data_IF_741239799286
#
_entry.id   IF_741239799286
#
_cell.length_a   1.000
_cell.length_b   1.000
_cell.length_c   1.000
_cell.angle_alpha   90.00
_cell.angle_beta   90.00
_cell.angle_gamma   90.00
#
_symmetry.space_group_name_H-M   'P 1'
#
loop_
_entity.id
_entity.type
_entity.pdbx_description
1 polymer ?
#
# COMPACT_ATOMS: atom_id res chain seq x y z
N UNK A 1 52.61 -10.93 7.03
CA UNK A 1 52.29 -9.84 8.50
C UNK A 1 51.68 -8.38 7.48
N UNK A 2 52.34 -8.13 7.16
CA UNK A 2 52.65 -6.23 7.01
C UNK A 2 51.18 -6.43 4.84
N UNK A 3 51.64 -7.27 4.21
CA UNK A 3 50.19 -7.47 3.06
C UNK A 3 49.27 -8.00 3.73
N UNK A 4 48.87 -8.55 4.83
CA UNK A 4 47.41 -9.02 5.46
C UNK A 4 47.19 -7.79 6.04
N UNK A 5 48.14 -7.51 7.00
CA UNK A 5 47.23 -6.14 7.48
C UNK A 5 46.90 -5.12 6.19
N UNK A 6 47.71 -4.64 5.59
CA UNK A 6 47.43 -4.04 4.18
C UNK A 6 45.91 -4.38 3.53
N UNK A 7 46.01 -5.58 3.31
CA UNK A 7 44.55 -6.50 2.72
C UNK A 7 43.46 -6.16 3.73
N UNK A 8 43.09 -6.42 4.74
CA UNK A 8 42.17 -6.16 5.53
C UNK A 8 41.97 -4.51 5.59
N UNK A 9 42.93 -3.24 6.03
CA UNK A 9 42.26 -2.54 5.79
C UNK A 9 41.49 -1.85 4.44
N UNK A 10 42.75 -2.29 3.85
CA UNK A 10 41.56 -2.82 2.30
C UNK A 10 40.09 -3.12 1.99
N UNK A 11 39.89 -4.09 2.36
CA UNK A 11 38.78 -4.86 2.73
C UNK A 11 37.70 -4.15 3.32
N UNK A 12 37.83 -3.62 4.39
CA UNK A 12 36.81 -2.60 5.69
C UNK A 12 36.88 -1.27 5.01
N UNK A 13 37.69 -0.67 4.24
CA UNK A 13 37.28 0.67 3.46
C UNK A 13 36.16 0.46 2.63
N UNK A 14 36.09 -1.20 1.64
CA UNK A 14 35.22 -1.00 0.72
C UNK A 14 33.54 -1.53 1.05
N UNK A 15 33.58 -1.93 2.60
CA UNK A 15 32.35 -2.23 3.02
C UNK A 15 31.43 -0.37 3.65
N UNK A 16 32.39 0.39 4.00
CA UNK A 16 31.72 1.77 4.08
C UNK A 16 31.39 2.47 3.10
N UNK A 17 31.34 1.95 2.31
CA UNK A 17 30.66 2.27 0.66
C UNK A 17 29.66 1.39 0.33
N UNK A 18 29.10 1.14 1.13
CA UNK A 18 27.57 -0.24 0.63
C UNK A 18 26.32 0.49 1.31
N UNK A 19 25.64 1.51 0.47
CA UNK A 19 24.99 2.11 0.35
C UNK A 19 23.35 0.80 -0.11
N UNK A 20 23.23 0.17 1.11
CA UNK A 20 22.09 -0.86 1.12
C UNK A 20 21.00 0.08 1.20
N UNK A 21 19.63 0.04 0.75
CA UNK A 21 18.57 0.18 0.34
C UNK A 21 17.94 -0.10 1.55
N UNK A 22 17.87 0.53 2.83
CA UNK A 22 17.48 0.26 4.24
C UNK A 22 15.97 0.44 4.17
N UNK A 23 15.65 1.35 3.20
CA UNK A 23 14.17 1.91 3.67
C UNK A 23 13.40 1.54 2.28
N UNK A 24 13.93 1.62 1.20
CA UNK A 24 13.79 2.10 -0.25
C UNK A 24 13.06 0.60 -0.29
N UNK A 25 11.67 0.03 -0.84
CA UNK A 25 11.59 -1.30 -1.07
C UNK A 25 9.98 -1.93 -0.74
N UNK A 26 9.80 -1.12 0.65
CA UNK A 26 8.68 -1.68 0.75
C UNK A 26 7.34 -1.67 0.49
N UNK A 27 7.04 -0.49 -0.37
CA UNK A 27 5.89 -0.45 -1.41
C UNK A 27 6.25 0.50 -2.32
N UNK A 28 6.25 -0.62 -4.01
CA UNK A 28 6.83 0.38 -5.02
C UNK A 28 4.70 1.50 -5.55
N UNK A 29 3.89 0.75 -4.74
CA UNK A 29 2.44 1.01 -5.10
C UNK A 29 1.91 1.18 -3.61
N UNK A 30 2.43 2.11 -3.06
CA UNK A 30 1.86 2.60 -1.60
C UNK A 30 0.47 3.12 -1.76
N UNK A 31 -0.37 3.49 -2.63
CA UNK A 31 -1.45 3.74 -3.35
C UNK A 31 -2.26 3.14 -3.22
N UNK A 32 -2.15 1.74 -3.18
CA UNK A 32 -2.95 0.81 -3.09
C UNK A 32 -3.36 0.01 -1.46
N UNK A 33 -2.56 0.11 -0.49
CA UNK A 33 -2.84 0.64 1.04
C UNK A 33 -3.82 1.81 1.41
N UNK A 34 -3.96 2.77 0.26
CA UNK A 34 -5.14 3.80 0.67
C UNK A 34 -6.19 3.40 1.08
N UNK A 35 -7.21 4.36 2.01
CA UNK A 35 -8.54 3.56 1.69
C UNK A 35 -9.02 4.29 0.27
N UNK A 36 -10.43 2.93 -0.10
CA UNK A 36 -10.65 3.01 -1.65
C UNK A 36 -12.10 3.74 -1.10
N UNK A 37 -12.88 4.32 -0.24
CA UNK A 37 -13.76 5.01 -0.16
C UNK A 37 -13.91 6.20 0.66
N UNK A 38 -14.52 7.30 0.73
CA UNK A 38 -14.90 8.37 2.39
C UNK A 38 -15.47 7.58 3.46
N UNK A 39 -15.83 6.51 3.16
CA UNK A 39 -16.01 5.80 4.36
C UNK A 39 -15.12 4.96 5.22
N UNK A 40 -14.68 4.09 4.23
CA UNK A 40 -13.08 3.66 5.25
C UNK A 40 -12.24 4.70 5.52
N UNK A 41 -12.14 6.00 5.02
CA UNK A 41 -11.23 6.91 5.33
C UNK A 41 -11.71 7.57 6.84
N UNK A 42 -12.89 8.02 6.80
CA UNK A 42 -13.30 8.18 8.34
C UNK A 42 -13.49 7.78 9.11
N UNK A 43 -13.72 6.29 8.88
CA UNK A 43 -13.69 5.09 10.01
C UNK A 43 -12.21 4.24 10.24
N UNK A 44 -10.82 5.42 9.76
CA UNK A 44 -9.77 5.05 10.75
C UNK A 44 -9.08 4.10 9.21
N UNK A 45 -9.22 3.82 8.37
CA UNK A 45 -9.03 3.07 6.62
C UNK A 45 -9.13 1.21 6.79
N UNK A 46 -9.65 0.86 7.45
CA UNK A 46 -9.74 -0.39 7.77
C UNK A 46 -11.53 -0.77 8.05
N UNK A 47 -12.34 -1.72 7.64
CA UNK A 47 -13.40 -2.31 8.32
C UNK A 47 -13.48 -3.58 7.87
N UNK A 48 -12.66 -4.72 8.25
CA UNK A 48 -12.84 -5.99 7.63
C UNK A 48 -14.27 -7.07 8.67
N UNK A 49 -14.74 -6.85 9.43
CA UNK A 49 -16.12 -7.46 9.65
C UNK A 49 -17.21 -6.92 9.19
N UNK A 50 -17.06 -5.85 8.79
CA UNK A 50 -18.31 -4.87 8.01
C UNK A 50 -18.76 -5.59 6.97
N UNK A 51 -19.82 -6.35 6.77
CA UNK A 51 -20.38 -6.70 5.53
C UNK A 51 -21.94 -6.09 5.20
N UNK A 52 -22.18 -4.74 4.35
CA UNK A 52 -22.94 -4.50 4.06
C UNK A 52 -23.09 -4.39 2.31
N UNK A 53 -23.55 -3.03 2.28
CA UNK A 53 -23.65 -2.61 0.29
C UNK A 53 -23.07 -2.21 -0.22
N UNK A 54 -22.03 -1.66 1.14
CA UNK A 54 -20.56 -0.90 -0.06
C UNK A 54 -19.94 -1.91 -0.52
N UNK A 55 -19.33 -1.79 -1.97
CA UNK A 55 -18.84 -2.77 -2.65
C UNK A 55 -17.02 -2.57 -2.52
N UNK A 56 -16.76 -1.05 -2.30
CA UNK A 56 -15.37 -0.81 -1.67
C UNK A 56 -15.09 -1.27 -0.93
N UNK A 57 -15.46 -1.90 -0.04
CA UNK A 57 -15.07 -3.25 1.51
C UNK A 57 -14.36 -4.29 0.51
N UNK A 58 -14.66 -4.53 -0.33
CA UNK A 58 -14.52 -5.68 -1.02
C UNK A 58 -12.86 -5.55 -2.15
N UNK A 59 -12.96 -4.58 -1.95
CA UNK A 59 -11.31 -3.40 -2.42
C UNK A 59 -10.11 -4.40 -1.38
N UNK A 60 -10.47 -4.08 -0.74
CA UNK A 60 -9.31 -4.21 0.58
C UNK A 60 -9.50 -6.27 1.25
N UNK A 61 -10.94 -6.59 0.92
CA UNK A 61 -11.51 -8.06 1.43
C UNK A 61 -12.30 -8.30 0.57
N UNK A 62 -12.19 -9.41 -0.52
CA UNK A 62 -13.21 -9.79 -1.61
C UNK A 62 -14.35 -11.04 -0.69
N UNK A 63 -13.70 -11.50 0.34
CA UNK A 63 -15.00 -12.32 0.91
C UNK A 63 -15.83 -10.91 1.66
N UNK A 64 -15.57 -9.75 1.85
CA UNK A 64 -17.24 -8.81 2.20
C UNK A 64 -17.74 -8.75 0.81
N UNK A 65 -17.78 -8.97 -0.45
CA UNK A 65 -18.53 -8.81 -1.47
C UNK A 65 -19.50 -9.86 -1.32
N UNK A 66 -20.97 -9.12 -1.55
CA UNK A 66 -22.33 -9.44 -0.90
C UNK A 66 -23.19 -9.69 -1.93
N UNK A 67 -24.15 -10.47 -2.11
CA UNK A 67 -25.50 -9.35 -2.90
C UNK A 67 -25.78 -8.73 -2.67
N UNK A 68 -26.14 -7.61 -1.87
CA UNK A 68 -26.28 -6.48 -1.04
C UNK A 68 -26.02 -5.66 -2.26
N UNK A 69 -24.64 -5.60 -2.73
CA UNK A 69 -23.91 -5.02 -3.62
C UNK A 69 -23.88 -5.41 -4.88
N UNK A 70 -24.52 -6.37 -5.12
CA UNK A 70 -24.79 -6.77 -6.53
C UNK A 70 -25.44 -5.73 -7.66
N UNK A 71 -24.91 -5.28 -8.82
CA UNK A 71 -25.25 -4.63 -9.68
C UNK A 71 -24.67 -3.23 -9.62
N UNK A 72 -24.19 -3.09 -8.18
CA UNK A 72 -23.62 -1.45 -7.76
C UNK A 72 -22.22 -0.97 -8.19
N UNK A 73 -22.06 0.12 -8.91
CA UNK A 73 -21.16 1.20 -9.37
C UNK A 73 -20.72 1.82 -8.46
N UNK A 74 -19.35 1.84 -8.23
CA UNK A 74 -18.74 2.87 -7.34
C UNK A 74 -17.90 3.31 -7.80
N UNK A 75 -17.35 5.04 -7.23
CA UNK A 75 -16.68 6.30 -8.16
C UNK A 75 -16.36 7.09 -6.17
N UNK A 76 -15.17 7.15 -6.34
CA UNK A 76 -14.81 7.57 -5.37
C UNK A 76 -13.49 8.28 -5.61
N UNK A 77 -13.42 9.90 -4.91
CA UNK A 77 -11.86 10.23 -5.05
C UNK A 77 -11.93 10.64 -3.78
N UNK A 78 -10.14 10.76 -3.53
CA UNK A 78 -9.76 11.25 -2.40
C UNK A 78 -9.15 12.73 -2.49
N UNK A 79 -8.64 13.98 -1.81
CA UNK A 79 -7.69 14.67 -1.91
C UNK A 79 -7.01 15.13 -1.28
N UNK A 80 -5.74 14.49 -1.50
CA UNK A 80 -4.61 14.66 -0.94
C UNK A 80 -3.80 16.15 -1.24
N UNK A 81 -3.73 17.09 -0.35
CA UNK A 81 -3.04 18.40 -0.19
C UNK A 81 -1.68 18.62 -0.97
N UNK A 82 -0.65 17.27 -0.75
CA UNK A 82 0.77 17.60 -0.47
C UNK A 82 1.13 16.02 -1.21
N UNK A 83 0.32 15.30 -1.74
CA UNK A 83 0.79 14.02 -2.26
C UNK A 83 0.37 13.29 -3.15
N UNK A 84 -0.13 14.68 -3.99
CA UNK A 84 -1.44 14.03 -5.45
C UNK A 84 -2.62 13.12 -5.54
N UNK A 85 -3.63 13.44 -5.92
CA UNK A 85 -4.73 12.78 -6.12
C UNK A 85 -5.29 11.50 -6.59
N UNK A 86 -6.12 10.53 -5.67
CA UNK A 86 -6.28 9.09 -6.27
C UNK A 86 -7.64 9.05 -6.23
N UNK A 87 -8.09 8.01 -6.73
CA UNK A 87 -9.88 7.58 -7.18
C UNK A 87 -9.87 6.13 -7.37
N UNK A 88 -10.71 5.41 -6.72
CA UNK A 88 -11.13 4.42 -7.24
C UNK A 88 -12.67 4.43 -7.92
N UNK A 89 -12.73 3.19 -9.11
CA UNK A 89 -14.12 2.71 -9.88
C UNK A 89 -13.79 1.35 -9.81
N UNK A 90 -15.23 1.13 -9.31
CA UNK A 90 -15.67 0.02 -9.66
C UNK A 90 -17.33 -0.45 -9.87
N UNK A 91 -17.57 -1.81 -10.40
CA UNK A 91 -18.55 -1.85 -10.19
C UNK A 91 -18.29 -3.57 -9.87
N UNK A 92 -19.33 -4.18 -9.29
CA UNK A 92 -19.54 -5.23 -8.28
C UNK A 92 -20.84 -6.71 -8.96
N UNK A 93 -20.03 -7.41 -8.75
CA UNK A 93 -20.80 -8.45 -9.54
C UNK A 93 -20.70 -9.72 -8.64
N UNK A 94 -21.85 -10.28 -7.73
CA UNK A 94 -21.76 -11.16 -6.92
C UNK A 94 -22.60 -12.25 -7.61
#
# INVERSE_FOLDING_TARGET
MKQLLVASIFLVSMVSQLEAQVVGGTAVYEFLTLPASPRLSALGGSMPSVRDGDQMLSISNRALLNPLAHQQIDLNHSFHLLDGQFGYAGYARH
#
